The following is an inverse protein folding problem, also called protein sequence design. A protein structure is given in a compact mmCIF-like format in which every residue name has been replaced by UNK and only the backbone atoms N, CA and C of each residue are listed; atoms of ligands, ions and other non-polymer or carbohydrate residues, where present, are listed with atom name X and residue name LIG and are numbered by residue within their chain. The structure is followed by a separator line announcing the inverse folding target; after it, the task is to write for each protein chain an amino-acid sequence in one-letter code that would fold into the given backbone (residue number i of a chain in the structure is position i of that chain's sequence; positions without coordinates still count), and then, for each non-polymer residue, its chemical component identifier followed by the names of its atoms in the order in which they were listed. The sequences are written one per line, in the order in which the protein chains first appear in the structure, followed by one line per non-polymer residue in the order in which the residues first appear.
data_IF_653831662164
#
_entry.id   IF_653831662164
#
_cell.length_a   1.000
_cell.length_b   1.000
_cell.length_c   1.000
_cell.angle_alpha   90.00
_cell.angle_beta   90.00
_cell.angle_gamma   90.00
#
_symmetry.space_group_name_H-M   'P 1'
#
loop_
_entity.id
_entity.type
_entity.pdbx_description
1 polymer ?
#
# COMPACT_ATOMS: atom_id res chain seq x y z
N UNK A 1 -23.67 23.58 -38.49
CA UNK A 1 -23.16 22.39 -38.37
C UNK A 1 -22.05 22.51 -37.58
N UNK A 2 -20.48 23.41 -37.59
CA UNK A 2 -20.12 23.56 -36.85
C UNK A 2 -20.87 24.03 -34.99
N UNK A 3 -21.31 24.90 -35.18
CA UNK A 3 -22.40 25.61 -34.09
C UNK A 3 -22.79 24.65 -33.34
N UNK A 4 -23.79 23.49 -34.04
CA UNK A 4 -24.58 22.51 -33.92
C UNK A 4 -23.93 21.76 -33.42
N UNK A 5 -22.76 21.27 -33.71
CA UNK A 5 -21.97 19.86 -32.90
C UNK A 5 -21.37 20.51 -31.67
N UNK A 6 -20.99 21.82 -31.69
CA UNK A 6 -20.24 22.45 -29.86
C UNK A 6 -21.61 22.19 -29.24
N UNK A 7 -22.83 22.83 -29.59
CA UNK A 7 -23.31 23.11 -28.90
C UNK A 7 -24.31 21.47 -28.60
N UNK A 8 -24.31 20.36 -29.10
CA UNK A 8 -24.61 18.49 -28.50
C UNK A 8 -23.52 18.58 -27.79
N UNK A 9 -22.31 18.91 -28.10
CA UNK A 9 -21.11 18.51 -27.04
C UNK A 9 -21.14 19.11 -25.52
N UNK A 10 -21.89 20.58 -25.64
CA UNK A 10 -21.69 21.09 -24.34
C UNK A 10 -23.26 20.64 -23.60
N UNK A 11 -24.47 19.64 -24.73
CA UNK A 11 -25.16 19.51 -23.58
C UNK A 11 -24.90 18.01 -23.30
N UNK A 12 -24.47 17.43 -23.73
CA UNK A 12 -23.64 15.89 -23.67
C UNK A 12 -22.88 15.98 -22.16
N UNK A 13 -22.40 16.76 -22.23
CA UNK A 13 -21.02 17.63 -21.11
C UNK A 13 -21.35 17.80 -19.71
N UNK A 14 -22.68 18.74 -19.74
CA UNK A 14 -23.89 18.92 -18.89
C UNK A 14 -24.91 17.85 -17.99
N UNK A 15 -25.19 16.89 -19.23
CA UNK A 15 -26.15 15.57 -18.64
C UNK A 15 -24.99 14.51 -18.06
N UNK A 16 -23.90 14.51 -18.60
CA UNK A 16 -22.29 13.97 -17.78
C UNK A 16 -22.55 14.57 -16.81
N UNK A 17 -22.47 15.55 -16.13
CA UNK A 17 -22.27 16.54 -14.81
C UNK A 17 -22.92 16.01 -14.19
N UNK A 18 -24.47 16.42 -14.53
CA UNK A 18 -25.69 16.44 -13.87
C UNK A 18 -25.90 14.59 -13.43
N UNK A 19 -25.47 13.77 -14.35
CA UNK A 19 -25.55 12.34 -13.74
C UNK A 19 -24.89 12.10 -12.27
N UNK A 20 -23.84 12.45 -12.95
CA UNK A 20 -23.03 12.08 -11.94
C UNK A 20 -22.44 12.76 -10.60
N UNK A 21 -23.46 14.04 -10.34
CA UNK A 21 -24.14 14.62 -9.43
C UNK A 21 -25.17 13.91 -8.59
N UNK A 22 -26.02 13.27 -9.35
CA UNK A 22 -26.74 12.72 -9.04
C UNK A 22 -26.88 11.08 -8.38
N UNK A 23 -25.88 10.64 -9.27
CA UNK A 23 -25.23 9.45 -8.59
C UNK A 23 -24.69 9.56 -7.09
N UNK A 24 -24.02 10.89 -7.18
CA UNK A 24 -23.07 11.19 -5.75
C UNK A 24 -24.18 11.30 -4.77
N UNK A 25 -24.89 12.68 -5.30
CA UNK A 25 -26.17 12.63 -4.08
C UNK A 25 -26.92 11.42 -3.43
N UNK A 26 -27.18 10.57 -4.51
CA UNK A 26 -27.79 9.46 -4.09
C UNK A 26 -26.95 8.06 -2.82
N UNK A 27 -25.70 8.27 -3.38
CA UNK A 27 -24.74 8.05 -2.31
C UNK A 27 -24.53 8.53 -0.74
N UNK A 28 -24.72 9.74 -1.23
CA UNK A 28 -24.34 10.44 0.13
C UNK A 28 -26.01 10.24 0.96
N UNK A 29 -27.17 9.87 0.77
CA UNK A 29 -28.08 9.96 1.42
C UNK A 29 -28.32 8.45 1.63
N UNK A 30 -27.60 7.41 0.80
CA UNK A 30 -27.53 5.85 1.41
C UNK A 30 -26.45 5.86 2.58
N UNK A 31 -25.62 7.28 2.69
CA UNK A 31 -24.38 6.99 3.49
C UNK A 31 -25.36 7.05 5.11
N UNK A 32 -26.07 8.90 4.60
CA UNK A 32 -26.16 9.66 5.85
C UNK A 32 -27.86 8.32 6.17
N UNK A 33 -28.00 7.67 5.35
CA UNK A 33 -29.50 6.22 5.94
C UNK A 33 -28.62 5.17 7.11
N UNK A 34 -27.38 4.72 6.37
CA UNK A 34 -26.29 3.92 6.32
C UNK A 34 -26.15 4.39 8.43
N UNK A 35 -25.67 5.16 8.78
CA UNK A 35 -25.58 6.04 10.18
C UNK A 35 -26.62 5.76 10.87
N UNK A 36 -27.93 6.64 10.36
CA UNK A 36 -28.88 7.00 11.29
C UNK A 36 -29.18 4.99 11.82
N UNK A 37 -29.25 4.49 10.94
CA UNK A 37 -29.48 2.76 11.38
C UNK A 37 -28.72 2.28 12.48
N UNK A 38 -27.10 2.29 11.40
CA UNK A 38 -26.05 1.82 12.54
C UNK A 38 -25.79 2.63 14.04
N UNK A 39 -26.17 3.55 14.02
CA UNK A 39 -26.25 4.09 15.30
C UNK A 39 -27.66 3.84 16.17
N UNK A 40 -28.38 3.43 15.43
CA UNK A 40 -29.67 2.52 15.80
C UNK A 40 -29.17 1.52 16.35
N UNK A 41 -28.72 0.84 15.77
CA UNK A 41 -28.79 -1.02 16.00
C UNK A 41 -27.42 -1.19 17.16
N UNK A 42 -26.06 0.27 17.12
CA UNK A 42 -25.15 -0.30 17.73
C UNK A 42 -25.46 -0.26 19.82
N UNK A 43 -26.29 -0.18 20.08
CA UNK A 43 -26.69 0.32 21.08
C UNK A 43 -27.81 -0.47 22.05
N UNK A 44 -27.95 -1.15 23.33
CA UNK A 44 -28.55 -1.53 24.06
C UNK A 44 -29.16 -0.28 25.21
N UNK A 45 -30.49 -0.36 25.20
CA UNK A 45 -31.01 1.00 25.94
C UNK A 45 -30.42 1.60 27.25
N UNK A 46 -29.15 1.08 27.74
CA UNK A 46 -28.38 1.39 29.12
C UNK A 46 -27.69 2.56 29.04
N UNK A 47 -27.33 2.91 27.83
CA UNK A 47 -26.70 4.41 27.84
C UNK A 47 -26.85 5.52 26.80
N UNK A 48 -27.18 6.61 27.33
CA UNK A 48 -28.19 7.91 26.54
C UNK A 48 -27.03 8.63 26.44
N UNK A 49 -26.27 8.96 27.58
CA UNK A 49 -25.15 10.04 26.78
C UNK A 49 -23.96 9.57 26.70
N UNK A 50 -23.43 8.25 26.62
CA UNK A 50 -22.73 8.19 25.55
C UNK A 50 -22.95 7.98 24.00
N UNK A 51 -24.33 7.72 24.30
CA UNK A 51 -25.15 7.51 23.05
C UNK A 51 -25.13 9.25 22.41
N UNK A 52 -25.62 10.26 22.69
CA UNK A 52 -25.05 11.69 22.68
C UNK A 52 -23.99 11.51 22.60
N UNK A 53 -23.16 11.73 22.73
CA UNK A 53 -21.32 11.84 22.90
C UNK A 53 -21.05 11.49 21.07
N UNK A 54 -21.43 9.99 21.07
CA UNK A 54 -20.71 9.43 20.08
C UNK A 54 -21.53 9.57 18.73
N UNK A 55 -23.07 10.19 19.04
CA UNK A 55 -23.83 10.90 17.91
C UNK A 55 -23.21 12.22 17.54
N UNK A 56 -22.91 13.34 18.28
CA UNK A 56 -22.37 14.22 18.71
C UNK A 56 -21.09 14.70 17.63
N UNK A 57 -20.33 13.81 18.03
CA UNK A 57 -18.77 13.40 17.27
C UNK A 57 -19.18 13.11 15.64
N UNK A 58 -20.30 12.16 15.71
CA UNK A 58 -20.78 11.61 14.17
C UNK A 58 -21.20 12.70 13.62
N UNK A 59 -21.82 13.37 13.98
CA UNK A 59 -22.73 14.82 13.29
C UNK A 59 -21.44 16.32 12.86
N UNK A 60 -20.62 15.87 14.09
CA UNK A 60 -19.42 17.06 13.78
C UNK A 60 -18.39 16.24 12.70
N UNK A 61 -18.49 15.16 12.25
CA UNK A 61 -17.58 14.52 11.60
C UNK A 61 -18.40 14.46 10.41
N UNK A 62 -19.39 14.47 9.89
CA UNK A 62 -19.93 14.47 8.86
C UNK A 62 -20.08 15.97 8.25
N UNK A 63 -20.23 17.20 9.33
CA UNK A 63 -19.86 18.62 9.09
C UNK A 63 -19.08 18.80 8.89
N UNK A 64 -18.00 18.16 8.95
CA UNK A 64 -16.32 18.74 8.77
C UNK A 64 -16.05 18.17 7.44
N UNK A 65 -16.44 17.13 7.47
CA UNK A 65 -16.67 16.34 5.97
C UNK A 65 -17.48 17.27 4.82
N UNK A 66 -18.49 17.88 5.10
CA UNK A 66 -19.58 18.56 4.34
C UNK A 66 -18.87 19.52 4.02
N UNK A 67 -17.71 20.20 4.31
CA UNK A 67 -17.29 21.30 4.25
C UNK A 67 -15.93 21.06 3.00
N UNK A 68 -14.95 20.25 2.42
CA UNK A 68 -14.69 19.62 2.15
C UNK A 68 -13.91 18.61 0.55
N UNK A 69 -15.42 18.34 0.31
CA UNK A 69 -15.76 17.62 -1.17
C UNK A 69 -14.91 16.24 -0.88
N UNK A 70 -14.04 15.77 -0.20
CA UNK A 70 -13.38 14.36 0.03
C UNK A 70 -14.46 13.60 1.15
N UNK A 71 -15.38 13.88 1.13
CA UNK A 71 -16.89 13.28 2.37
C UNK A 71 -17.00 12.23 2.56
N UNK A 72 -17.11 10.63 1.52
CA UNK A 72 -17.41 9.69 2.06
C UNK A 72 -16.37 8.74 2.95
N UNK A 73 -15.51 8.79 2.12
CA UNK A 73 -13.82 8.16 2.79
C UNK A 73 -13.57 8.32 4.24
N UNK A 74 -13.85 9.80 4.30
CA UNK A 74 -13.08 10.20 5.80
C UNK A 74 -14.44 10.32 6.66
N UNK A 75 -15.26 10.33 6.43
CA UNK A 75 -16.54 10.08 7.71
C UNK A 75 -15.98 8.63 8.02
N UNK A 76 -16.14 7.42 7.18
CA UNK A 76 -15.93 6.07 7.22
C UNK A 76 -14.92 5.92 7.98
N UNK A 77 -13.86 6.31 7.86
CA UNK A 77 -12.50 6.34 8.62
C UNK A 77 -12.79 6.97 10.36
N UNK A 78 -13.13 7.82 9.90
CA UNK A 78 -13.12 8.74 11.36
C UNK A 78 -14.12 8.13 12.49
N UNK A 79 -15.39 7.25 11.70
CA UNK A 79 -15.87 6.36 12.23
C UNK A 79 -15.79 5.12 12.71
N UNK A 80 -15.15 4.34 12.34
CA UNK A 80 -14.38 3.12 12.62
C UNK A 80 -13.09 3.53 14.14
N UNK A 81 -12.92 4.97 13.57
CA UNK A 81 -12.00 5.57 14.92
C UNK A 81 -12.53 5.59 16.27
N UNK A 82 -14.01 6.39 15.81
CA UNK A 82 -14.71 6.56 16.93
C UNK A 82 -15.40 5.51 17.89
N UNK A 83 -15.86 4.10 16.93
CA UNK A 83 -16.10 2.98 17.27
C UNK A 83 -15.19 2.77 18.35
N UNK A 84 -14.10 2.24 17.97
CA UNK A 84 -12.16 2.28 18.18
C UNK A 84 -12.44 2.51 19.63
N UNK A 85 -12.53 4.00 19.37
CA UNK A 85 -12.03 5.05 20.85
C UNK A 85 -12.82 5.31 22.12
N UNK A 86 -14.39 4.28 21.82
CA UNK A 86 -15.49 3.59 22.89
C UNK A 86 -14.79 3.39 24.60
N UNK A 87 -13.73 2.42 23.85
CA UNK A 87 -13.11 1.59 24.90
C UNK A 87 -12.15 2.83 25.77
N UNK A 88 -11.16 3.65 24.89
CA UNK A 88 -9.85 4.27 25.82
C UNK A 88 -10.54 5.53 26.09
N UNK A 89 -12.00 5.76 26.72
CA UNK A 89 -12.70 6.96 27.48
C UNK A 89 -13.05 6.66 28.55
N UNK A 90 -13.12 5.49 28.88
CA UNK A 90 -13.65 5.00 30.37
C UNK A 90 -12.49 4.67 31.25
N UNK A 91 -11.48 5.83 31.89
CA UNK A 91 -10.81 5.42 32.72
C UNK A 91 -9.74 6.39 32.58
N UNK A 92 -9.75 7.22 32.30
CA UNK A 92 -8.31 8.45 32.15
C UNK A 92 -8.54 8.89 33.41
N UNK A 93 -9.09 8.85 34.26
CA UNK A 93 -8.49 9.54 35.96
C UNK A 93 -7.72 8.49 37.02
N UNK A 94 -6.67 8.03 36.71
CA UNK A 94 -5.30 7.45 37.34
C UNK A 94 -5.77 5.86 38.18
N UNK A 95 -5.49 5.19 37.16
CA UNK A 95 -4.80 3.60 37.48
C UNK A 95 -3.71 3.31 36.70
N UNK A 96 -2.88 3.23 37.08
CA UNK A 96 -1.80 2.01 36.28
C UNK A 96 -2.47 0.77 36.57
N UNK A 97 -3.53 0.22 36.10
CA UNK A 97 -3.84 -1.85 36.41
C UNK A 97 -3.31 -2.19 34.51
N UNK A 98 -2.32 -3.30 34.71
CA UNK A 98 -2.30 -4.18 33.62
C UNK A 98 -3.78 -4.66 33.77
N UNK A 99 -4.55 -4.60 32.33
CA UNK A 99 -5.62 -5.39 32.22
C UNK A 99 -5.31 -6.41 31.01
N UNK A 100 -5.40 -7.31 31.53
CA UNK A 100 -5.27 -8.34 30.50
C UNK A 100 -6.39 -8.40 29.21
N UNK A 101 -5.93 -8.15 28.21
CA UNK A 101 -6.76 -8.10 26.72
C UNK A 101 -7.28 -9.20 26.63
N UNK A 102 -8.94 -8.80 27.16
CA UNK A 102 -10.37 -9.42 26.27
C UNK A 102 -10.60 -7.60 25.06
N UNK A 103 -10.30 -8.09 24.27
CA UNK A 103 -11.13 -7.16 23.12
C UNK A 103 -12.97 -6.83 23.43
N UNK A 104 -13.15 -5.78 23.64
CA UNK A 104 -14.74 -5.91 23.87
C UNK A 104 -15.63 -6.02 22.17
N UNK A 105 -16.37 -5.80 22.54
CA UNK A 105 -17.63 -5.61 21.33
C UNK A 105 -17.52 -4.59 19.94
N UNK A 106 -16.70 -3.54 20.88
CA UNK A 106 -16.16 -2.44 20.18
C UNK A 106 -15.41 -3.00 18.52
N UNK A 107 -14.53 -4.32 18.50
CA UNK A 107 -13.47 -4.33 17.21
C UNK A 107 -14.77 -4.94 16.15
N UNK A 108 -15.97 -5.84 16.66
CA UNK A 108 -16.56 -6.14 16.04
C UNK A 108 -17.90 -5.25 15.13
N UNK A 109 -17.96 -4.08 15.94
CA UNK A 109 -18.90 -3.31 15.29
C UNK A 109 -17.66 -2.15 14.72
N UNK A 110 -16.66 -2.13 14.38
CA UNK A 110 -15.71 -1.51 13.66
C UNK A 110 -15.74 -2.20 12.71
N UNK A 111 -15.16 -3.53 12.77
CA UNK A 111 -14.98 -4.73 11.24
C UNK A 111 -16.69 -4.25 10.83
N UNK A 112 -17.64 -4.49 11.25
CA UNK A 112 -19.10 -4.05 10.54
C UNK A 112 -19.03 -3.32 9.75
N UNK A 113 -18.70 -1.95 10.49
CA UNK A 113 -18.99 -0.62 9.48
C UNK A 113 -17.75 -0.56 8.65
N UNK A 114 -16.33 -1.18 8.78
CA UNK A 114 -15.57 -1.40 7.58
C UNK A 114 -16.42 -1.95 6.39
N UNK A 115 -16.67 -2.88 7.11
CA UNK A 115 -17.07 -4.09 6.11
C UNK A 115 -18.51 -3.49 5.37
N UNK A 116 -19.11 -2.75 5.68
CA UNK A 116 -20.47 -1.82 4.96
C UNK A 116 -19.85 -0.54 4.26
N UNK A 117 -18.88 0.09 4.57
CA UNK A 117 -17.91 0.95 4.17
C UNK A 117 -17.38 0.63 3.09
N UNK A 118 -16.91 -0.74 2.95
CA UNK A 118 -16.28 -1.44 1.77
C UNK A 118 -17.25 -1.65 0.68
N UNK A 119 -18.41 -1.72 0.81
CA UNK A 119 -19.52 -2.30 -0.34
C UNK A 119 -19.78 -0.88 -0.33
N UNK A 120 -19.65 0.15 -0.18
CA UNK A 120 -20.20 1.70 -0.55
C UNK A 120 -19.51 2.28 -1.48
N UNK A 121 -17.97 2.03 -1.13
CA UNK A 121 -16.69 2.51 -1.60
C UNK A 121 -15.71 1.13 -1.95
N UNK A 122 -15.64 0.47 -2.94
CA UNK A 122 -15.20 -0.87 -3.12
C UNK A 122 -13.77 -0.16 -3.74
N UNK A 123 -13.57 0.50 -4.10
CA UNK A 123 -12.14 1.49 -4.87
C UNK A 123 -11.50 1.81 -3.54
N UNK A 124 -11.65 2.11 -2.49
CA UNK A 124 -10.61 2.53 -1.77
C UNK A 124 -9.97 1.66 -0.72
N UNK A 125 -8.63 1.92 -1.24
CA UNK A 125 -7.26 0.99 -0.81
C UNK A 125 -7.11 1.32 0.89
N UNK A 126 -7.98 2.18 0.98
CA UNK A 126 -7.50 2.72 2.93
C UNK A 126 -8.30 2.37 3.39
N UNK A 127 -9.81 2.24 2.92
CA UNK A 127 -11.02 1.46 3.72
C UNK A 127 -10.95 -0.23 3.50
N UNK A 128 -10.33 -0.31 2.19
CA UNK A 128 -9.41 -2.09 2.30
C UNK A 128 -8.85 -2.53 3.01
N UNK A 129 -7.75 -1.92 3.20
CA UNK A 129 -6.40 -1.65 4.15
C UNK A 129 -7.11 -1.80 5.54
N UNK A 130 -8.10 -0.50 6.20
CA UNK A 130 -8.45 -0.55 7.32
C UNK A 130 -9.65 -2.06 7.78
N UNK A 131 -10.14 -1.96 6.89
CA UNK A 131 -11.14 -3.74 6.66
C UNK A 131 -10.42 -4.46 7.37
N UNK A 132 -9.46 -4.59 6.25
CA UNK A 132 -8.56 -5.85 6.66
C UNK A 132 -7.92 -6.05 8.09
N UNK A 133 -7.44 -4.96 7.89
CA UNK A 133 -6.28 -4.90 9.46
C UNK A 133 -7.79 -5.37 10.53
N UNK A 134 -8.97 -4.85 10.75
CA UNK A 134 -9.88 -4.98 11.82
C UNK A 134 -10.24 -6.07 11.56
N UNK A 135 -10.41 -6.96 10.26
CA UNK A 135 -10.78 -8.38 10.25
C UNK A 135 -9.59 -9.12 10.41
N UNK A 136 -8.55 -9.30 10.70
CA UNK A 136 -7.28 -9.53 11.17
C UNK A 136 -7.28 -9.56 12.44
N UNK A 137 -7.58 -8.39 12.94
CA UNK A 137 -7.85 -8.60 15.33
C UNK A 137 -8.76 -9.35 14.92
N UNK A 138 -10.16 -9.58 14.61
CA UNK A 138 -11.39 -10.40 14.57
C UNK A 138 -11.14 -11.88 14.30
N UNK A 139 -10.32 -12.11 13.39
CA UNK A 139 -10.10 -13.58 13.42
C UNK A 139 -9.11 -13.74 14.78
N UNK A 140 -8.07 -12.81 15.03
CA UNK A 140 -7.19 -13.14 16.17
C UNK A 140 -7.70 -13.69 17.60
N UNK A 141 -9.26 -12.93 17.67
CA UNK A 141 -9.93 -13.92 18.56
C UNK A 141 -10.35 -14.86 18.35
N UNK A 142 -11.22 -15.48 17.47
CA UNK A 142 -10.97 -16.60 16.97
C UNK A 142 -10.61 -17.80 17.35
N UNK A 143 -11.20 -19.34 17.88
CA UNK A 143 -10.29 -20.73 18.15
C UNK A 143 -9.58 -21.24 17.11
N UNK A 144 -9.19 -20.07 16.46
CA UNK A 144 -8.64 -21.13 14.82
C UNK A 144 -7.07 -21.05 15.34
N UNK A 145 -6.43 -22.33 14.38
CA UNK A 145 -4.61 -22.52 14.45
C UNK A 145 -4.21 -20.69 13.53
N UNK A 146 -2.97 -20.88 14.00
CA UNK A 146 -2.09 -19.62 13.32
C UNK A 146 -2.28 -20.00 11.72
N UNK A 147 -2.23 -21.07 10.91
CA UNK A 147 -2.10 -21.54 9.60
C UNK A 147 -3.66 -20.80 9.14
N UNK A 148 -4.66 -21.39 10.13
CA UNK A 148 -6.38 -21.00 9.56
C UNK A 148 -6.59 -19.73 8.97
N UNK A 149 -6.05 -19.04 10.36
CA UNK A 149 -6.04 -17.56 10.10
C UNK A 149 -5.37 -16.31 9.17
N UNK A 150 -4.09 -17.66 9.30
CA UNK A 150 -3.29 -16.44 7.84
C UNK A 150 -4.39 -17.09 6.62
N UNK A 151 -4.58 -18.32 6.47
CA UNK A 151 -5.58 -18.90 5.63
C UNK A 151 -6.57 -17.95 5.12
N UNK A 152 -7.49 -17.60 6.29
CA UNK A 152 -8.80 -17.15 5.66
C UNK A 152 -8.20 -15.40 5.64
N UNK A 153 -7.45 -14.92 6.38
CA UNK A 153 -7.28 -13.41 5.93
C UNK A 153 -6.55 -13.57 4.56
N UNK A 154 -5.46 -13.90 3.96
CA UNK A 154 -5.00 -14.44 2.50
C UNK A 154 -6.20 -14.30 1.78
N UNK A 155 -7.57 -15.00 1.92
CA UNK A 155 -8.94 -15.49 0.98
C UNK A 155 -9.10 -14.11 0.93
N UNK A 156 -9.26 -13.40 2.62
CA UNK A 156 -10.22 -12.21 2.26
C UNK A 156 -9.29 -10.68 1.53
N UNK A 157 -7.69 -11.00 1.74
CA UNK A 157 -7.23 -10.09 0.84
C UNK A 157 -7.37 -10.32 -0.56
N UNK A 158 -7.23 -11.76 -1.05
CA UNK A 158 -7.59 -11.87 -2.24
C UNK A 158 -9.09 -11.26 -2.87
N UNK A 159 -9.99 -11.59 -2.44
CA UNK A 159 -10.81 -10.82 -2.46
C UNK A 159 -11.67 -9.48 -3.05
N UNK A 160 -10.66 -9.07 -1.95
CA UNK A 160 -10.16 -7.23 -1.91
C UNK A 160 -10.10 -7.01 -2.76
N UNK A 161 -8.74 -7.60 -3.01
CA UNK A 161 -7.69 -6.75 -4.64
C UNK A 161 -8.76 -7.54 -5.77
N UNK A 162 -9.25 -8.25 -5.84
CA UNK A 162 -10.35 -8.46 -7.08
C UNK A 162 -11.61 -7.40 -6.94
N UNK A 163 -11.69 -6.83 -5.83
CA UNK A 163 -12.52 -5.96 -6.16
C UNK A 163 -12.18 -3.99 -6.24
N UNK A 164 -10.78 -3.78 -5.84
CA UNK A 164 -10.09 -2.43 -6.47
C UNK A 164 -9.92 -2.47 -7.75
N UNK A 165 -11.05 -1.77 -8.51
CA UNK A 165 -10.34 -1.89 -9.73
C UNK A 165 -9.06 -0.42 -9.95
N UNK A 166 -8.43 -0.93 -11.23
CA UNK A 166 -7.25 -0.72 -11.08
C UNK A 166 -5.90 -0.38 -10.47
N UNK A 167 -4.69 -0.48 -10.63
CA UNK A 167 -3.59 -1.13 -9.69
C UNK A 167 -3.48 0.36 -8.26
N UNK A 168 -3.80 1.68 -9.13
CA UNK A 168 -3.14 2.32 -7.75
C UNK A 168 -4.14 2.29 -6.57
N UNK A 169 -5.30 1.96 -6.34
CA UNK A 169 -6.79 1.89 -5.45
C UNK A 169 -6.01 0.19 -4.60
N UNK A 170 -4.99 -0.36 -5.27
CA UNK A 170 -5.41 -1.77 -4.79
C UNK A 170 -3.28 -1.86 -3.39
N UNK A 171 -2.56 -0.53 -3.61
CA UNK A 171 -1.67 -0.17 -3.26
C UNK A 171 -1.52 -0.51 -1.53
N UNK A 172 -2.32 -0.08 -0.84
CA UNK A 172 -2.41 -0.25 0.19
C UNK A 172 -2.65 -1.67 1.10
N UNK A 173 -3.36 -2.49 0.26
CA UNK A 173 -3.59 -3.69 -0.10
C UNK A 173 -2.47 -4.79 0.06
N UNK A 174 -1.87 -4.31 -1.10
CA UNK A 174 -0.90 -5.12 -1.17
C UNK A 174 0.09 -4.83 0.04
N UNK A 175 0.68 -3.82 0.57
CA UNK A 175 1.41 -3.37 1.40
C UNK A 175 1.37 -4.09 2.37
N UNK A 176 -0.19 -4.31 2.59
CA UNK A 176 -0.34 -5.09 4.14
C UNK A 176 -0.28 -6.72 3.45
N UNK A 177 -0.29 -6.99 2.64
CA UNK A 177 -0.07 -8.23 2.06
C UNK A 177 1.30 -8.60 2.14
N UNK A 178 1.93 -8.14 1.56
CA UNK A 178 3.73 -8.10 1.59
C UNK A 178 4.23 -8.22 3.14
N UNK A 179 3.89 -7.11 4.39
CA UNK A 179 3.89 -7.54 5.50
C UNK A 179 3.35 -8.75 5.95
N UNK A 180 1.90 -9.62 5.43
CA UNK A 180 1.56 -10.09 6.03
C UNK A 180 2.32 -11.92 5.41
N UNK A 181 3.06 -11.89 4.13
CA UNK A 181 4.09 -13.19 4.14
C UNK A 181 5.40 -12.81 4.78
N UNK A 182 5.46 -11.43 5.22
CA UNK A 182 6.40 -11.24 5.92
C UNK A 182 6.50 -12.29 7.42
N UNK A 183 5.39 -11.71 8.03
CA UNK A 183 5.23 -12.70 8.98
C UNK A 183 4.62 -13.46 9.36
N UNK A 184 4.39 -14.86 8.11
CA UNK A 184 4.44 -16.03 8.05
C UNK A 184 5.81 -16.79 7.50
N UNK A 185 6.75 -15.52 8.20
CA UNK A 185 8.24 -16.28 7.90
C UNK A 185 8.83 -17.25 6.29
N UNK A 186 7.74 -16.82 5.55
CA UNK A 186 8.00 -17.39 3.94
C UNK A 186 8.00 -16.04 3.23
N UNK A 187 9.83 -16.36 2.98
CA UNK A 187 10.24 -15.51 2.13
C UNK A 187 9.99 -15.81 0.44
N UNK A 188 9.42 -17.03 -0.22
CA UNK A 188 9.20 -17.13 -1.23
C UNK A 188 7.62 -16.49 -1.32
N UNK A 189 6.56 -16.84 -0.55
CA UNK A 189 5.49 -16.15 -0.55
C UNK A 189 5.32 -14.28 -0.66
N UNK A 190 6.43 -14.06 0.35
CA UNK A 190 6.64 -12.32 0.32
C UNK A 190 6.87 -12.05 -1.13
N UNK A 191 8.08 -12.49 -1.54
CA UNK A 191 8.45 -12.12 -3.05
C UNK A 191 7.35 -12.39 -4.25
N UNK A 192 6.59 -13.39 -4.13
CA UNK A 192 5.47 -13.33 -5.12
C UNK A 192 4.64 -12.45 -4.55
N UNK A 193 4.16 -12.13 -3.84
CA UNK A 193 2.99 -10.95 -3.24
C UNK A 193 3.94 -9.53 -3.54
N UNK A 194 5.35 -9.82 -3.26
CA UNK A 194 5.76 -7.98 -3.66
C UNK A 194 5.54 -7.97 -5.97
N UNK A 195 6.20 -9.58 -6.54
CA UNK A 195 6.11 -9.52 -7.88
C UNK A 195 4.35 -8.98 -8.07
N UNK A 196 3.32 -9.44 -7.73
CA UNK A 196 2.16 -9.64 -8.18
C UNK A 196 1.99 -8.01 -7.91
N UNK A 197 1.87 -7.05 -6.55
CA UNK A 197 2.17 -5.97 -6.47
C UNK A 197 2.31 -5.08 -7.91
N UNK A 198 3.55 -5.27 -8.14
CA UNK A 198 4.26 -4.39 -9.49
C UNK A 198 4.25 -4.73 -10.87
N UNK A 199 3.56 -6.00 -11.13
CA UNK A 199 3.07 -6.72 -12.14
C UNK A 199 2.26 -6.37 -12.89
N UNK A 200 0.82 -5.26 -12.29
CA UNK A 200 -0.18 -5.27 -13.23
C UNK A 200 0.13 -3.33 -13.91
N UNK A 201 -0.40 -3.04 -15.01
CA UNK A 201 0.30 -2.15 -15.73
C UNK A 201 0.21 -0.74 -15.46
N UNK A 202 0.65 0.29 -15.64
CA UNK A 202 1.63 1.07 -15.04
C UNK A 202 1.34 1.99 -13.70
N UNK A 203 1.61 1.13 -12.68
CA UNK A 203 1.79 1.81 -11.65
C UNK A 203 2.12 2.95 -11.83
N UNK A 204 2.16 4.36 -11.43
CA UNK A 204 2.66 5.82 -11.72
C UNK A 204 4.43 5.46 -10.69
N UNK A 205 5.18 5.92 -11.15
CA UNK A 205 6.45 5.51 -10.32
C UNK A 205 7.25 5.85 -8.79
N UNK A 206 6.33 6.68 -8.50
CA UNK A 206 6.57 6.94 -6.92
C UNK A 206 5.71 5.83 -6.17
N UNK A 207 4.75 4.79 -6.48
CA UNK A 207 4.28 3.43 -6.29
C UNK A 207 5.16 2.62 -6.32
N UNK A 208 5.60 2.52 -7.13
CA UNK A 208 6.42 1.52 -7.74
C UNK A 208 7.98 1.70 -6.67
N UNK A 209 7.88 2.86 -6.08
CA UNK A 209 9.62 3.08 -5.17
C UNK A 209 9.08 2.81 -3.77
N UNK A 210 7.83 3.37 -3.40
CA UNK A 210 7.11 2.81 -2.32
C UNK A 210 6.77 1.35 -1.83
N UNK A 211 6.14 0.70 -3.02
CA UNK A 211 6.29 -1.12 -3.02
C UNK A 211 7.46 -1.80 -3.13
N UNK A 212 8.88 -1.29 -3.29
CA UNK A 212 9.85 -1.33 -3.30
C UNK A 212 10.37 -1.33 -1.84
N UNK A 213 10.19 -0.10 -1.44
CA UNK A 213 10.56 0.43 0.11
C UNK A 213 10.37 -0.74 1.45
N UNK A 214 8.52 -0.91 0.76
CA UNK A 214 7.86 -1.47 2.00
C UNK A 214 8.42 -3.03 2.07
N UNK A 215 9.08 -3.67 0.91
CA UNK A 215 9.56 -4.89 0.02
C UNK A 215 10.68 -5.36 1.11
N UNK A 216 11.74 -4.00 0.54
CA UNK A 216 12.64 -4.06 1.35
C UNK A 216 13.07 -3.91 2.77
N UNK A 217 12.10 -3.22 3.51
CA UNK A 217 11.74 -3.18 5.09
C UNK A 217 11.44 -4.03 5.56
N UNK A 218 10.31 -4.67 5.00
CA UNK A 218 9.55 -5.85 5.66
C UNK A 218 11.09 -7.02 5.25
N UNK A 219 11.34 -7.34 4.33
CA UNK A 219 12.67 -8.45 4.38
C UNK A 219 13.43 -8.46 5.56
N UNK A 220 14.02 -6.81 6.01
CA UNK A 220 15.00 -6.17 6.55
C UNK A 220 14.26 -6.77 8.26
N UNK A 221 13.14 -6.49 8.33
CA UNK A 221 12.47 -6.50 9.82
C UNK A 221 12.09 -7.97 9.89
N UNK A 222 11.55 -8.78 9.05
CA UNK A 222 11.57 -9.95 9.34
C UNK A 222 12.84 -11.25 9.52
N UNK A 223 13.60 -10.99 8.60
CA UNK A 223 14.84 -11.63 8.21
C UNK A 223 15.97 -11.47 8.59
N UNK A 224 16.33 -9.80 8.86
CA UNK A 224 17.79 -8.90 8.98
C UNK A 224 18.43 -8.64 7.20
N UNK A 225 18.77 -7.65 7.33
CA UNK A 225 19.66 -7.34 6.29
C UNK A 225 20.37 -8.13 5.33
N UNK A 226 21.04 -8.91 6.08
CA UNK A 226 21.96 -10.02 4.99
C UNK A 226 20.94 -10.99 3.85
N UNK A 227 19.67 -11.09 3.99
CA UNK A 227 18.92 -11.38 3.36
C UNK A 227 17.89 -10.53 2.22
N UNK A 228 18.62 -9.46 2.32
CA UNK A 228 17.68 -8.58 0.89
C UNK A 228 18.47 -8.77 -0.86
N UNK A 229 19.99 -9.27 -0.31
CA UNK A 229 20.14 -9.48 -1.42
C UNK A 229 19.43 -11.30 -1.93
N UNK A 230 19.21 -11.94 -1.44
CA UNK A 230 18.65 -13.17 -1.95
C UNK A 230 16.83 -12.90 -2.13
N UNK A 231 16.27 -11.58 -1.12
CA UNK A 231 14.94 -11.38 -1.58
C UNK A 231 14.79 -10.89 -3.51
N UNK A 232 15.91 -10.08 -3.39
CA UNK A 232 15.87 -9.42 -4.84
C UNK A 232 16.27 -10.21 -5.61
N UNK A 233 17.35 -11.56 -5.10
CA UNK A 233 17.47 -12.05 -6.53
C UNK A 233 16.43 -13.06 -7.12
N UNK A 234 15.66 -13.32 -6.03
CA UNK A 234 14.33 -14.25 -5.94
C UNK A 234 13.22 -13.50 -7.09
N UNK A 235 13.43 -12.60 -6.15
CA UNK A 235 12.24 -11.19 -7.50
C UNK A 235 12.49 -11.13 -9.48
N UNK A 236 14.32 -10.62 -8.99
CA UNK A 236 14.42 -10.68 -10.49
C UNK A 236 14.60 -11.85 -11.49
N UNK A 237 14.38 -13.18 -10.85
CA UNK A 237 13.93 -14.17 -11.68
C UNK A 237 12.27 -14.33 -12.38
N UNK A 238 11.67 -12.97 -11.90
CA UNK A 238 10.18 -12.57 -12.09
C UNK A 238 10.22 -12.03 -13.09
N UNK A 239 9.37 -11.51 -14.36
CA UNK A 239 9.27 -11.07 -15.38
C UNK A 239 8.97 -9.71 -14.91
N UNK A 240 9.70 -8.63 -14.20
CA UNK A 240 9.36 -7.23 -13.88
C UNK A 240 9.33 -6.23 -14.81
N UNK A 241 9.01 -4.84 -14.62
CA UNK A 241 9.34 -4.00 -15.54
C UNK A 241 10.61 -3.25 -15.36
N UNK A 242 10.86 -2.54 -16.11
CA UNK A 242 12.57 -2.19 -15.84
C UNK A 242 12.97 -1.06 -14.84
N UNK A 243 11.58 -0.43 -14.30
CA UNK A 243 11.94 0.33 -13.08
C UNK A 243 12.09 -0.41 -11.43
N UNK A 244 11.18 -1.48 -11.48
CA UNK A 244 11.05 -2.22 -10.69
C UNK A 244 12.52 -3.44 -10.49
N UNK A 245 12.64 -3.62 -12.40
CA UNK A 245 14.30 -4.07 -11.46
C UNK A 245 15.02 -3.39 -11.18
N UNK A 246 15.70 -2.56 -11.88
CA UNK A 246 16.57 -1.53 -11.66
C UNK A 246 16.56 -1.43 -10.29
N UNK A 247 15.31 -0.89 -9.59
CA UNK A 247 15.12 -0.65 -7.75
C UNK A 247 15.69 -1.40 -7.17
N UNK A 248 15.21 -3.06 -7.45
CA UNK A 248 15.72 -4.23 -6.69
C UNK A 248 16.96 -4.32 -6.84
N UNK A 249 18.14 -4.63 -8.20
CA UNK A 249 19.48 -4.64 -8.62
C UNK A 249 20.11 -3.70 -7.76
N UNK A 250 19.54 -2.47 -7.55
CA UNK A 250 20.35 -1.23 -6.73
C UNK A 250 20.65 -1.86 -5.62
N UNK A 251 19.48 -2.18 -4.89
CA UNK A 251 19.21 -2.59 -3.50
C UNK A 251 19.52 -3.70 -3.22
N UNK A 252 20.14 -4.92 -4.20
CA UNK A 252 20.58 -6.08 -4.15
C UNK A 252 22.29 -5.72 -4.11
N UNK A 253 22.76 -4.84 -5.07
CA UNK A 253 24.38 -4.31 -5.06
C UNK A 253 24.81 -3.53 -4.07
N UNK A 254 23.76 -2.57 -3.63
CA UNK A 254 23.98 -1.89 -2.71
C UNK A 254 24.45 -2.60 -1.19
N UNK A 255 23.89 -3.63 -0.77
CA UNK A 255 24.40 -4.68 0.00
C UNK A 255 25.44 -5.76 -0.25
N UNK A 256 25.88 -5.95 -1.32
CA UNK A 256 26.74 -7.42 -1.62
C UNK A 256 27.74 -6.24 -1.61
N UNK A 257 28.01 -5.47 -2.59
CA UNK A 257 29.15 -4.61 -2.88
C UNK A 257 29.98 -3.70 -1.28
N UNK A 258 28.79 -3.77 -0.38
CA UNK A 258 29.50 -3.16 0.78
C UNK A 258 29.65 -4.03 1.61
N UNK A 259 29.41 -5.38 1.81
CA UNK A 259 29.92 -6.81 2.48
C UNK A 259 30.82 -7.77 1.67
N UNK A 260 31.49 -7.44 0.40
CA UNK A 260 32.67 -7.86 -0.60
C UNK A 260 32.53 -8.99 -1.00
N UNK A 261 31.23 -9.51 -0.69
CA UNK A 261 30.61 -11.18 -0.63
C UNK A 261 31.18 -11.18 -2.24
N UNK A 262 31.16 -12.81 -2.62
CA UNK A 262 31.77 -12.94 -3.92
C UNK A 262 30.73 -12.89 -4.66
N UNK A 263 31.06 -11.77 -5.65
CA UNK A 263 30.51 -10.63 -6.68
C UNK A 263 29.88 -11.31 -8.05
N UNK A 264 29.70 -12.83 -8.61
CA UNK A 264 29.55 -13.55 -9.75
C UNK A 264 28.25 -13.54 -10.05
N UNK A 265 27.25 -13.53 -9.43
CA UNK A 265 25.18 -13.58 -9.17
C UNK A 265 25.27 -11.68 -9.67
N UNK A 266 25.87 -10.84 -8.55
CA UNK A 266 25.77 -9.28 -8.85
C UNK A 266 26.18 -8.58 -9.85
N UNK A 267 27.54 -9.17 -10.19
CA UNK A 267 27.86 -9.00 -11.66
C UNK A 267 26.59 -8.79 -12.77
N UNK A 268 26.63 -10.29 -12.59
CA UNK A 268 25.52 -10.78 -13.95
C UNK A 268 24.50 -9.49 -14.09
N UNK A 269 23.83 -9.73 -12.75
CA UNK A 269 22.50 -8.70 -12.38
C UNK A 269 22.80 -7.38 -12.86
N UNK A 270 24.30 -6.42 -12.32
CA UNK A 270 24.69 -5.42 -12.94
C UNK A 270 25.02 -4.94 -14.60
N UNK A 271 25.49 -5.92 -14.82
CA UNK A 271 25.49 -6.46 -16.39
C UNK A 271 24.38 -5.98 -17.46
N UNK A 272 23.47 -6.62 -17.05
CA UNK A 272 22.13 -6.90 -17.48
C UNK A 272 21.61 -5.11 -17.32
N UNK A 273 21.76 -4.84 -15.96
CA UNK A 273 21.14 -3.88 -15.67
C UNK A 273 21.54 -2.28 -16.50
N UNK A 274 22.99 -2.56 -16.52
CA UNK A 274 23.43 -1.71 -17.28
C UNK A 274 23.07 -1.37 -18.43
N UNK A 275 22.27 -1.98 -19.31
CA UNK A 275 21.46 -2.27 -20.41
C UNK A 275 20.47 -1.76 -20.51
N UNK A 276 19.73 -1.04 -19.26
CA UNK A 276 18.26 -0.70 -19.29
C UNK A 276 18.79 0.88 -19.16
N UNK A 277 17.58 1.78 -19.78
CA UNK A 277 17.54 3.27 -19.52
C UNK A 277 17.82 3.71 -17.88
N UNK A 278 17.35 2.81 -17.06
CA UNK A 278 17.10 3.20 -15.79
C UNK A 278 18.42 3.34 -15.04
N UNK A 279 19.45 2.56 -15.78
CA UNK A 279 20.84 2.56 -15.25
C UNK A 279 21.65 4.01 -15.50
N UNK A 280 21.17 4.58 -16.59
CA UNK A 280 22.11 5.61 -16.41
C UNK A 280 21.47 6.87 -15.79
N UNK A 281 20.46 6.92 -14.97
CA UNK A 281 20.24 8.13 -13.55
C UNK A 281 20.81 7.65 -12.44
N UNK A 282 21.67 6.39 -12.39
CA UNK A 282 21.82 5.88 -10.88
C UNK A 282 23.85 6.07 -10.74
N UNK A 283 23.92 7.32 -11.22
CA UNK A 283 25.29 7.34 -11.07
C UNK A 283 26.23 6.78 -9.72
N UNK A 284 25.45 6.57 -8.88
CA UNK A 284 26.34 6.56 -7.39
C UNK A 284 26.27 4.99 -7.52
N UNK A 285 25.60 4.06 -7.92
CA UNK A 285 25.66 2.74 -8.04
C UNK A 285 26.79 2.33 -9.16
N UNK A 286 26.82 3.29 -10.38
CA UNK A 286 28.34 3.09 -11.00
C UNK A 286 29.59 3.44 -10.25
N UNK A 287 29.58 3.93 -9.47
CA UNK A 287 30.66 5.02 -8.42
C UNK A 287 31.14 3.22 -7.83
N UNK A 288 30.15 2.39 -6.63
CA UNK A 288 30.11 1.35 -5.37
C UNK A 288 30.62 0.52 -6.79
N UNK A 289 30.10 0.19 -8.04
CA UNK A 289 30.72 -0.76 -8.47
C UNK A 289 32.12 -0.87 -8.92
N UNK A 290 32.70 0.49 -9.73
CA UNK A 290 33.93 -0.06 -9.75
C UNK A 290 34.70 0.16 -9.25
N UNK A 291 34.14 1.21 -7.68
CA UNK A 291 34.92 0.96 -6.35
C UNK A 291 35.38 -0.99 -6.11
N UNK A 292 34.42 -1.29 -5.85
CA UNK A 292 34.19 -2.89 -5.85
C UNK A 292 34.96 -3.56 -6.35
N UNK A 293 35.01 -3.46 -7.71
CA UNK A 293 36.10 -4.14 -9.01
C UNK A 293 37.33 -4.04 -8.65
N UNK A 294 37.91 -2.40 -8.54
CA UNK A 294 38.87 -2.37 -8.24
C UNK A 294 39.84 -2.83 -6.78
N UNK A 295 38.67 -2.88 -5.66
CA UNK A 295 38.99 -3.44 -4.60
C UNK A 295 39.59 -4.95 -4.74
N UNK A 296 38.78 -5.95 -5.50
CA UNK A 296 38.71 -7.11 -5.70
C UNK A 296 40.03 -7.41 -6.81
N UNK A 297 40.68 -6.14 -7.21
CA UNK A 297 42.10 -6.35 -7.89
C UNK A 297 42.06 -6.25 -9.66
N UNK A 298 40.62 -6.03 -10.25
CA UNK A 298 40.09 -6.04 -11.30
C UNK A 298 39.69 -5.32 -12.17
N UNK A 299 41.45 -4.63 -12.26
CA UNK A 299 41.62 -3.42 -12.45
C UNK A 299 41.01 -2.92 -14.43
N UNK A 300 40.99 -4.15 -15.23
CA UNK A 300 40.07 -4.09 -16.62
C UNK A 300 38.69 -3.77 -16.38
N UNK A 301 38.06 -4.40 -15.33
CA UNK A 301 36.78 -4.53 -15.00
C UNK A 301 35.91 -3.10 -14.32
N UNK A 302 37.02 -2.66 -13.62
CA UNK A 302 37.08 -1.31 -13.15
C UNK A 302 36.54 -0.38 -14.17
N UNK A 303 37.87 -0.45 -15.05
CA UNK A 303 37.92 0.51 -16.02
C UNK A 303 37.07 0.56 -17.19
N UNK A 304 36.20 -0.59 -17.67
CA UNK A 304 34.95 -1.02 -18.62
C UNK A 304 34.05 -0.38 -17.70
N UNK A 305 33.59 -0.46 -16.74
CA UNK A 305 32.65 -0.04 -15.68
C UNK A 305 32.74 1.61 -15.59
N UNK A 306 33.72 2.04 -15.29
CA UNK A 306 34.16 4.18 -14.99
C UNK A 306 33.52 3.96 -16.96
N UNK A 307 34.47 3.10 -18.00
CA UNK A 307 34.06 3.71 -19.35
C UNK A 307 32.53 3.77 -19.71
N UNK A 308 31.55 2.93 -19.20
CA UNK A 308 30.05 2.91 -19.62
C UNK A 308 29.63 3.47 -18.67
N UNK A 309 30.09 4.39 -17.53
CA UNK A 309 29.19 5.54 -16.40
C UNK A 309 29.64 6.47 -16.76
N UNK A 310 30.70 6.91 -17.67
CA UNK A 310 31.48 8.04 -18.80
C UNK A 310 30.62 8.63 -19.96
N UNK A 311 30.17 7.74 -20.69
CA UNK A 311 29.40 7.48 -21.65
C UNK A 311 27.70 7.61 -21.17
N UNK A 312 27.55 7.01 -20.43
CA UNK A 312 25.93 6.86 -20.14
C UNK A 312 25.57 8.25 -19.68
N UNK A 313 26.54 9.03 -18.88
CA UNK A 313 26.61 10.60 -18.42
C UNK A 313 26.78 11.51 -19.61
N UNK A 314 27.62 11.55 -20.36
CA UNK A 314 27.32 12.23 -21.79
C UNK A 314 26.59 12.14 -22.78
N UNK A 315 25.77 10.81 -22.92
CA UNK A 315 24.83 10.73 -23.93
C UNK A 315 23.81 10.96 -22.98
N UNK A 316 23.02 11.35 -21.50
CA UNK A 316 22.22 11.96 -20.78
C UNK A 316 22.59 13.65 -20.80
N UNK A 317 23.54 13.98 -21.00
CA UNK A 317 23.86 15.12 -21.19
C UNK A 317 23.50 15.82 -22.30
N UNK A 318 23.70 15.19 -23.68
CA UNK A 318 23.28 15.44 -24.79
C UNK A 318 21.61 15.87 -24.99
N UNK A 319 21.03 14.79 -24.02
CA UNK A 319 19.78 14.62 -25.05
C UNK A 319 19.04 15.60 -23.67
N UNK A 320 19.61 16.40 -23.20
CA UNK A 320 18.99 17.98 -21.89
C UNK A 320 19.57 18.87 -22.74
N UNK A 321 20.20 18.30 -23.96
CA UNK A 321 20.63 20.00 -24.91
C UNK A 321 19.64 19.99 -25.98
N UNK A 322 18.73 19.29 -26.57
CA UNK A 322 17.86 19.19 -27.51
C UNK A 322 16.23 19.46 -27.04
#
# INVERSE_FOLDING_TARGET
RRKSQEEEEEEEEEAGKQKRRKERDAQWEAICTFWKETVNQLAPKQHEEERKIARDKLIKAIKNAEEDGSRSELIFIELAAAVRSEEEGEGRKGDKKRSRKSLSSSDQNELEVLKRARRAIPASSRIASLYLQSFARSLQQEQLSVQEKAAQLKQQMKEVLQSCDKDETAVEVWKDRIKLEARSNSLPEMVEAFVQAVSPPPSPPPLVADLISTFLLAVRDHYGSGRRPQACALALEKPLPSSVRSGLVRAWAEVELEEAAPMNKTRIALERWAEEEEAKKSVDLWIKWEEAERAAGEHKRAAGVQWRATRTLEDATEYHKE
#
